data_IF_342290095333
#
_entry.id   IF_342290095333
#
_cell.length_a   1.000
_cell.length_b   1.000
_cell.length_c   1.000
_cell.angle_alpha   90.00
_cell.angle_beta   90.00
_cell.angle_gamma   90.00
#
_symmetry.space_group_name_H-M   'P 1'
#
loop_
_entity.id
_entity.type
_entity.pdbx_description
1 polymer ?
#
# COMPACT_ATOMS: atom_id res chain seq x y z
N UNK A 1 25.26 -15.59 15.36
CA UNK A 1 23.53 -15.09 15.58
C UNK A 1 23.30 -13.99 15.06
N UNK A 2 23.55 -13.62 13.94
CA UNK A 2 22.82 -12.36 13.49
C UNK A 2 21.30 -11.93 13.58
N UNK A 3 21.44 -10.89 14.77
CA UNK A 3 19.82 -10.47 14.98
C UNK A 3 19.22 -9.87 13.58
N UNK A 4 17.78 -10.35 13.24
CA UNK A 4 17.49 -9.80 11.94
C UNK A 4 17.47 -8.13 12.30
N UNK A 5 18.04 -7.45 11.57
CA UNK A 5 18.16 -5.70 11.77
C UNK A 5 16.72 -5.67 11.18
N UNK A 6 15.85 -5.42 11.50
CA UNK A 6 14.28 -4.83 11.48
C UNK A 6 14.75 -3.12 11.25
N UNK A 7 14.58 -2.64 10.49
CA UNK A 7 14.29 -1.21 10.20
C UNK A 7 15.88 -0.85 9.64
N UNK A 8 15.72 -0.10 8.72
CA UNK A 8 16.62 0.95 7.88
C UNK A 8 16.12 1.78 7.20
N UNK A 9 16.32 3.22 7.66
CA UNK A 9 15.46 4.03 6.02
C UNK A 9 14.18 4.74 5.99
N UNK A 10 14.14 5.44 6.99
CA UNK A 10 12.59 6.13 6.64
C UNK A 10 11.24 5.24 6.23
N UNK A 11 10.93 4.17 6.88
CA UNK A 11 10.15 2.90 7.00
C UNK A 11 8.79 3.86 6.56
N UNK A 12 8.52 4.23 5.09
CA UNK A 12 7.27 4.60 4.69
C UNK A 12 6.63 3.44 3.62
N UNK A 13 5.42 3.06 4.00
CA UNK A 13 4.62 1.51 3.39
C UNK A 13 3.51 2.91 2.23
N UNK A 14 4.06 2.40 0.93
CA UNK A 14 2.77 2.95 -0.09
C UNK A 14 1.83 1.64 -0.39
N UNK A 15 0.87 2.22 -0.29
CA UNK A 15 -0.65 1.52 0.07
C UNK A 15 -1.33 2.05 -1.55
N UNK A 16 -1.70 1.04 -2.62
CA UNK A 16 -2.51 1.73 -3.74
C UNK A 16 -4.17 1.26 -3.06
N UNK A 17 -4.77 2.22 -3.46
CA UNK A 17 -6.67 1.45 -2.36
C UNK A 17 -7.02 1.95 -3.37
N UNK A 18 -7.87 1.23 -3.91
CA UNK A 18 -9.27 0.73 -4.79
C UNK A 18 -10.66 1.83 -4.06
N UNK A 19 -10.16 1.73 -2.75
CA UNK A 19 -11.41 1.80 -1.94
C UNK A 19 -11.31 3.18 -1.54
N UNK A 20 -12.72 3.62 -0.51
CA UNK A 20 -12.69 5.40 -0.30
C UNK A 20 -11.71 5.21 0.70
N UNK A 21 -10.46 5.96 0.61
CA UNK A 21 -9.56 6.56 1.93
C UNK A 21 -10.29 6.70 3.47
N UNK A 22 -11.71 7.27 3.91
CA UNK A 22 -12.28 7.24 4.91
C UNK A 22 -12.28 5.69 5.53
N UNK A 23 -12.64 4.54 4.55
CA UNK A 23 -12.38 3.45 5.09
C UNK A 23 -11.73 2.57 5.69
N UNK A 24 -10.68 3.14 5.34
CA UNK A 24 -9.12 2.43 5.57
C UNK A 24 -8.52 3.09 6.45
N UNK A 25 -8.13 4.27 5.92
CA UNK A 25 -7.61 5.03 7.31
C UNK A 25 -7.96 5.16 8.19
N UNK A 26 -8.52 4.83 9.36
CA UNK A 26 -8.38 4.54 10.73
C UNK A 26 -7.70 3.30 10.94
N UNK A 27 -7.86 2.55 9.94
CA UNK A 27 -7.33 1.34 10.32
C UNK A 27 -5.34 0.92 10.01
N UNK A 28 -4.90 1.85 8.98
CA UNK A 28 -3.20 2.81 8.44
C UNK A 28 -3.48 3.01 9.53
N UNK A 29 -4.45 3.96 10.01
CA UNK A 29 -3.54 5.05 11.38
C UNK A 29 -3.61 4.18 12.69
N UNK A 30 -4.26 3.37 12.63
CA UNK A 30 -3.98 2.03 14.35
C UNK A 30 -2.90 1.31 13.65
N UNK A 31 -2.91 1.02 12.52
CA UNK A 31 -1.08 0.56 11.72
C UNK A 31 -0.18 1.61 12.10
N UNK A 32 -0.02 2.25 12.32
CA UNK A 32 1.45 3.38 11.46
C UNK A 32 1.36 3.67 13.34
N UNK A 33 0.68 4.21 14.18
CA UNK A 33 0.24 3.85 15.65
C UNK A 33 1.08 3.20 16.15
N UNK A 34 1.09 1.35 16.02
CA UNK A 34 1.60 0.24 16.70
C UNK A 34 2.76 0.01 15.84
N UNK A 35 3.04 0.19 14.83
CA UNK A 35 4.44 -0.18 14.01
C UNK A 35 5.52 0.77 13.75
N UNK A 36 4.76 2.26 13.60
CA UNK A 36 5.79 3.68 13.79
C UNK A 36 6.46 3.29 12.52
N UNK A 37 5.61 3.04 11.36
CA UNK A 37 5.85 2.85 10.04
C UNK A 37 4.68 3.67 9.25
N UNK A 38 5.49 4.81 8.73
CA UNK A 38 4.65 5.86 7.69
C UNK A 38 3.85 5.54 6.46
N UNK A 39 3.30 5.39 6.33
CA UNK A 39 1.57 4.84 5.33
C UNK A 39 1.80 5.75 4.34
N UNK A 40 2.17 6.17 3.20
CA UNK A 40 1.64 6.60 2.31
C UNK A 40 0.92 6.15 1.03
N UNK A 41 -0.94 6.24 0.96
CA UNK A 41 -1.74 6.06 0.44
C UNK A 41 -2.39 6.63 -1.00
N UNK A 42 -2.13 6.09 -2.29
CA UNK A 42 -2.97 6.50 -3.22
C UNK A 42 -4.29 5.70 -3.67
N UNK A 43 -5.31 6.79 -3.35
CA UNK A 43 -6.20 6.13 -3.30
C UNK A 43 -6.82 6.77 -5.00
N UNK A 44 -7.45 5.46 -5.60
CA UNK A 44 -7.71 5.51 -7.26
C UNK A 44 -8.54 4.59 -7.69
N UNK A 45 -9.42 4.64 -8.68
CA UNK A 45 -10.51 3.71 -9.26
C UNK A 45 -9.72 2.17 -9.51
N UNK A 46 -10.18 1.05 -9.01
CA UNK A 46 -8.99 0.03 -9.03
C UNK A 46 -8.56 -0.35 -10.41
N UNK A 47 -9.09 -0.01 -11.77
CA UNK A 47 -8.80 -0.22 -12.87
C UNK A 47 -7.63 0.42 -13.19
N UNK A 48 -7.92 2.07 -12.89
CA UNK A 48 -6.63 2.68 -13.06
C UNK A 48 -5.37 2.20 -12.04
N UNK A 49 -5.48 1.59 -10.97
CA UNK A 49 -4.15 1.65 -10.46
C UNK A 49 -3.70 0.11 -10.86
N UNK A 50 -4.74 -0.81 -11.34
CA UNK A 50 -3.79 -1.91 -12.12
C UNK A 50 -2.96 -1.63 -13.13
N UNK A 51 -3.93 -0.85 -14.32
CA UNK A 51 -3.15 -0.14 -15.65
C UNK A 51 -1.94 0.68 -14.67
N UNK A 52 -1.80 1.11 -14.04
CA UNK A 52 -0.53 1.93 -13.17
C UNK A 52 0.33 0.86 -12.52
N UNK A 53 -0.43 -0.01 -12.32
CA UNK A 53 0.99 -1.03 -11.83
C UNK A 53 1.63 -1.95 -12.93
N UNK A 54 0.78 -2.37 -13.90
CA UNK A 54 1.13 -2.54 -15.10
C UNK A 54 2.24 -1.79 -15.96
N UNK A 55 2.22 -0.66 -16.34
CA UNK A 55 3.11 0.42 -16.34
C UNK A 55 4.20 0.81 -15.69
N UNK A 56 3.84 0.65 -14.60
CA UNK A 56 5.02 0.85 -13.78
C UNK A 56 6.13 -0.12 -13.65
N UNK A 57 5.63 -1.65 -13.54
CA UNK A 57 6.03 -2.98 -13.75
C UNK A 57 7.06 -3.22 -12.32
N UNK A 58 8.43 -3.48 -12.95
CA UNK A 58 8.93 -3.99 -11.72
C UNK A 58 9.84 -2.42 -10.97
N UNK A 59 9.33 -1.48 -11.24
CA UNK A 59 9.46 0.05 -10.77
C UNK A 59 8.34 0.72 -10.07
N UNK A 60 7.64 0.03 -10.07
CA UNK A 60 6.41 0.31 -9.32
C UNK A 60 6.76 0.72 -7.77
N UNK A 61 6.54 1.89 -6.88
CA UNK A 61 6.54 2.66 -5.71
C UNK A 61 5.40 1.58 -4.64
N UNK A 62 4.43 1.39 -5.26
CA UNK A 62 3.47 0.10 -4.66
C UNK A 62 3.96 -0.91 -3.51
N UNK A 63 3.84 -0.70 -2.41
CA UNK A 63 3.74 -2.46 -1.62
C UNK A 63 2.72 -3.48 -1.48
N UNK A 64 1.66 -2.14 -1.37
CA UNK A 64 0.20 -2.85 -1.15
C UNK A 64 -0.39 -2.07 -1.77
N UNK A 65 -1.14 -3.75 -2.71
CA UNK A 65 -2.53 -3.28 -3.34
C UNK A 65 -3.80 -3.36 -2.78
N UNK A 66 -4.85 -2.50 -2.19
CA UNK A 66 -6.51 -3.10 -1.23
C UNK A 66 -6.99 -2.25 -2.78
N UNK A 67 -7.89 -3.90 -3.10
CA UNK A 67 -8.98 -3.14 -3.75
C UNK A 67 -10.29 -3.90 -3.55
N UNK A 68 -11.30 -3.67 -3.55
CA UNK A 68 -12.52 -4.15 -3.26
C UNK A 68 -12.94 -5.41 -4.36
N UNK A 69 -12.73 -5.28 -5.62
CA UNK A 69 -12.77 -6.18 -6.94
C UNK A 69 -11.24 -7.09 -6.74
N UNK A 70 -11.14 -8.10 -5.91
CA UNK A 70 -10.33 -9.18 -6.31
C UNK A 70 -10.78 -10.27 -7.39
N UNK A 71 -11.87 -9.64 -8.20
CA UNK A 71 -12.79 -10.81 -8.78
C UNK A 71 -12.65 -10.34 -10.66
N UNK A 72 -11.82 -9.08 -10.93
CA UNK A 72 -11.43 -8.85 -12.59
C UNK A 72 -10.29 -8.79 -12.31
N UNK A 73 -9.18 -9.85 -12.05
CA UNK A 73 -8.54 -10.30 -12.81
C UNK A 73 -8.37 -10.72 -14.25
N UNK A 74 -8.62 -10.00 -15.23
CA UNK A 74 -8.49 -10.62 -16.13
C UNK A 74 -7.21 -10.51 -16.94
#
# INVERSE_FOLDING_TARGET
>A
MGLPSWGSADDTLVVYSGRAERLIQPALDAFQAESGIRVQMLTADSTALINRLRMEGARTPADVLITNDAGTLE
#
